data_IF_751982853324
#
_entry.id   IF_751982853324
#
_cell.length_a   1.000
_cell.length_b   1.000
_cell.length_c   1.000
_cell.angle_alpha   90.00
_cell.angle_beta   90.00
_cell.angle_gamma   90.00
#
_symmetry.space_group_name_H-M   'P 1'
#
loop_
_entity.id
_entity.type
_entity.pdbx_description
1 polymer ?
#
# COMPACT_ATOMS: atom_id res chain seq x y z
N UNK A 1 -46.90 -22.44 -28.88
CA UNK A 1 -47.83 -22.13 -27.75
C UNK A 1 -46.23 -21.96 -27.03
N UNK A 2 -46.93 -20.03 -26.45
CA UNK A 2 -46.15 -19.57 -25.54
C UNK A 2 -46.62 -20.02 -24.17
N UNK A 3 -45.69 -20.14 -23.10
CA UNK A 3 -45.48 -20.53 -21.94
C UNK A 3 -46.18 -18.98 -21.30
N UNK A 4 -47.30 -19.04 -20.45
CA UNK A 4 -47.74 -18.54 -19.48
C UNK A 4 -47.05 -18.43 -18.29
N UNK A 5 -46.30 -17.65 -17.41
CA UNK A 5 -46.05 -17.89 -16.76
C UNK A 5 -45.04 -17.28 -15.57
N UNK A 6 -44.80 -16.41 -16.12
CA UNK A 6 -42.98 -15.65 -15.59
C UNK A 6 -43.84 -13.81 -15.46
N UNK A 7 -44.68 -13.79 -14.49
CA UNK A 7 -44.98 -12.82 -13.95
C UNK A 7 -44.20 -11.93 -13.22
N UNK A 8 -42.64 -10.89 -13.63
CA UNK A 8 -41.62 -10.15 -13.07
C UNK A 8 -42.54 -9.54 -11.96
N UNK A 9 -41.88 -9.57 -10.73
CA UNK A 9 -42.40 -8.92 -9.36
C UNK A 9 -42.24 -7.44 -10.10
N UNK A 10 -43.42 -6.50 -9.80
CA UNK A 10 -43.10 -5.51 -9.68
C UNK A 10 -42.26 -4.77 -8.52
N UNK A 11 -41.16 -3.96 -9.81
CA UNK A 11 -39.76 -3.00 -8.83
C UNK A 11 -40.66 -1.95 -7.76
N UNK A 12 -41.80 -1.44 -8.07
CA UNK A 12 -43.03 -0.70 -6.83
C UNK A 12 -43.38 -1.56 -5.69
N UNK A 13 -43.28 -2.98 -5.93
CA UNK A 13 -43.91 -3.54 -4.83
C UNK A 13 -42.52 -4.16 -3.78
N UNK A 14 -41.79 -3.92 -4.16
CA UNK A 14 -40.15 -4.15 -3.42
C UNK A 14 -39.82 -2.98 -3.22
N UNK A 15 -40.30 -1.75 -3.39
CA UNK A 15 -39.70 -0.72 -3.18
C UNK A 15 -40.63 -0.15 -1.79
N UNK A 16 -42.20 -0.39 -2.17
CA UNK A 16 -42.84 0.05 -1.01
C UNK A 16 -42.86 -1.31 0.35
N UNK A 17 -42.61 -2.59 -0.01
CA UNK A 17 -41.90 -3.19 1.41
C UNK A 17 -40.80 -2.98 1.95
N UNK A 18 -39.93 -2.33 1.26
CA UNK A 18 -38.75 -1.85 1.77
C UNK A 18 -38.82 -0.60 3.21
N UNK A 19 -39.93 0.50 2.28
CA UNK A 19 -40.45 1.45 2.93
C UNK A 19 -41.16 1.33 4.32
N UNK A 20 -42.22 0.60 4.06
CA UNK A 20 -42.26 0.05 5.40
C UNK A 20 -41.85 -0.14 6.56
N UNK A 21 -40.77 -1.15 5.93
CA UNK A 21 -39.67 -1.65 7.19
C UNK A 21 -38.75 -0.65 7.68
N UNK A 22 -38.66 0.70 7.32
CA UNK A 22 -37.86 1.61 8.23
C UNK A 22 -38.77 2.25 9.32
N UNK A 23 -40.03 2.37 9.12
CA UNK A 23 -40.35 2.58 10.91
C UNK A 23 -40.09 2.05 11.73
N UNK A 24 -39.59 0.83 12.07
CA UNK A 24 -39.76 -0.35 12.60
C UNK A 24 -38.11 -0.04 13.65
N UNK A 25 -37.04 0.25 12.76
CA UNK A 25 -36.05 0.07 13.29
C UNK A 25 -35.61 1.44 13.69
N UNK A 26 -36.01 2.81 13.24
CA UNK A 26 -35.92 3.83 13.73
C UNK A 26 -36.37 4.09 15.18
N UNK A 27 -37.54 3.32 15.71
CA UNK A 27 -38.37 2.79 17.30
C UNK A 27 -37.50 2.51 18.38
N UNK A 28 -36.13 2.44 18.05
CA UNK A 28 -35.46 1.62 18.99
C UNK A 28 -34.43 2.58 19.30
N UNK A 29 -33.95 3.63 18.80
CA UNK A 29 -33.06 4.61 19.38
C UNK A 29 -33.98 5.20 20.86
N UNK A 30 -33.31 4.78 22.11
CA UNK A 30 -33.74 5.58 23.14
C UNK A 30 -33.62 6.78 23.13
N UNK A 31 -34.53 7.45 23.47
CA UNK A 31 -34.73 8.79 24.48
C UNK A 31 -34.27 9.33 25.66
N UNK A 32 -32.86 9.93 25.34
CA UNK A 32 -32.61 10.51 26.94
C UNK A 32 -34.12 11.45 27.14
N UNK A 33 -34.21 11.64 28.59
CA UNK A 33 -35.35 12.36 29.60
C UNK A 33 -35.69 13.87 28.62
N UNK A 34 -35.34 14.45 27.93
CA UNK A 34 -35.17 15.53 27.20
C UNK A 34 -35.21 15.49 25.23
N UNK A 35 -35.38 14.26 24.89
CA UNK A 35 -36.26 14.12 23.82
C UNK A 35 -35.53 13.67 22.97
N UNK A 36 -33.95 14.00 22.98
CA UNK A 36 -32.79 13.89 21.94
C UNK A 36 -32.71 12.58 21.72
N UNK A 37 -32.65 12.21 20.06
CA UNK A 37 -32.15 11.08 19.89
C UNK A 37 -30.48 10.91 20.19
N UNK A 38 -30.63 9.55 21.33
CA UNK A 38 -28.81 9.60 21.55
C UNK A 38 -28.41 9.08 20.05
N UNK A 39 -27.57 9.51 19.29
CA UNK A 39 -26.66 9.23 18.16
C UNK A 39 -26.07 8.27 19.08
N UNK A 40 -25.68 6.94 18.83
CA UNK A 40 -25.43 5.81 19.86
C UNK A 40 -23.59 6.35 19.25
N UNK A 41 -22.65 6.59 20.23
CA UNK A 41 -21.27 6.95 19.88
C UNK A 41 -20.97 5.66 19.62
N UNK A 42 -20.86 5.34 18.47
CA UNK A 42 -20.26 3.81 18.14
C UNK A 42 -18.98 4.06 17.94
N UNK A 43 -18.66 4.35 19.13
CA UNK A 43 -17.02 4.20 19.21
C UNK A 43 -16.82 2.77 19.23
N UNK A 44 -15.41 2.43 18.32
CA UNK A 44 -15.08 0.82 17.89
C UNK A 44 -15.04 0.05 18.82
N UNK A 45 -15.62 -0.65 19.45
CA UNK A 45 -15.60 -1.30 20.75
C UNK A 45 -13.62 -1.48 20.92
N UNK A 46 -12.77 -1.19 22.46
CA UNK A 46 -11.45 -1.43 22.39
C UNK A 46 -10.67 -2.99 21.69
N UNK A 47 -11.33 -3.92 22.09
CA UNK A 47 -11.20 -5.11 21.46
C UNK A 47 -11.17 -4.94 19.60
N UNK A 48 -11.41 -3.96 19.21
CA UNK A 48 -11.60 -3.84 17.81
C UNK A 48 -10.48 -3.35 17.21
N UNK A 49 -10.13 -1.99 17.62
CA UNK A 49 -8.67 -1.13 17.64
C UNK A 49 -7.95 -1.82 18.16
N UNK A 50 -7.57 -3.32 18.73
CA UNK A 50 -6.50 -3.45 19.17
C UNK A 50 -6.33 -4.77 18.02
N UNK A 51 -7.39 -5.22 17.57
CA UNK A 51 -7.14 -6.01 16.28
C UNK A 51 -6.28 -5.05 15.21
N UNK A 52 -7.32 -4.54 14.69
CA UNK A 52 -6.70 -3.29 13.95
C UNK A 52 -5.09 -2.91 13.57
N UNK A 53 -4.85 -2.52 14.95
CA UNK A 53 -3.63 -2.15 15.10
C UNK A 53 -2.55 -3.35 15.33
N UNK A 54 -3.01 -4.65 15.79
CA UNK A 54 -2.04 -6.06 15.19
C UNK A 54 -2.35 -6.22 13.63
N UNK A 55 -3.13 -5.95 13.68
CA UNK A 55 -3.26 -6.52 11.46
C UNK A 55 -2.33 -5.49 11.07
N UNK A 56 -2.14 -3.85 11.21
CA UNK A 56 -1.73 -3.16 10.61
C UNK A 56 -0.01 -3.20 11.15
N UNK A 57 0.65 -3.97 12.49
CA UNK A 57 1.86 -3.83 12.53
C UNK A 57 2.16 -5.16 12.02
N UNK A 58 1.30 -6.37 11.65
CA UNK A 58 2.20 -7.65 11.47
C UNK A 58 1.97 -7.30 9.86
N UNK A 59 1.48 -6.60 9.15
CA UNK A 59 1.37 -6.48 7.69
C UNK A 59 2.97 -5.39 7.51
N UNK A 60 2.97 -4.72 8.56
CA UNK A 60 4.43 -3.48 8.41
C UNK A 60 5.18 -4.39 8.44
N UNK A 61 5.64 -5.04 9.39
CA UNK A 61 6.82 -5.86 9.99
C UNK A 61 6.61 -7.21 8.89
N UNK A 62 5.39 -7.73 8.26
CA UNK A 62 5.82 -8.21 6.92
C UNK A 62 6.44 -8.11 5.48
N UNK A 63 5.86 -6.60 5.51
CA UNK A 63 6.71 -5.97 4.28
C UNK A 63 7.75 -5.50 4.41
N UNK A 64 7.69 -5.19 5.37
CA UNK A 64 9.78 -4.61 6.18
C UNK A 64 10.42 -5.97 5.76
N UNK A 65 10.24 -7.38 6.56
CA UNK A 65 11.02 -8.59 6.13
C UNK A 65 11.14 -8.75 4.49
N UNK A 66 10.09 -8.60 3.92
CA UNK A 66 10.31 -9.11 2.60
C UNK A 66 10.83 -8.13 1.70
N UNK A 67 10.64 -6.66 1.82
CA UNK A 67 11.74 -5.48 1.12
C UNK A 67 13.29 -5.89 1.49
N UNK A 68 13.46 -6.26 2.79
CA UNK A 68 14.85 -6.10 3.78
C UNK A 68 15.47 -7.72 2.81
N UNK A 69 14.63 -8.57 2.95
CA UNK A 69 15.38 -9.88 2.15
C UNK A 69 15.74 -9.61 0.23
N UNK A 70 14.82 -8.81 -0.19
CA UNK A 70 14.64 -8.52 -1.83
C UNK A 70 15.89 -7.65 -1.82
N UNK A 71 16.25 -6.34 -1.01
CA UNK A 71 17.24 -5.75 -0.93
C UNK A 71 18.49 -6.61 -1.04
N UNK A 72 18.39 -7.39 -0.02
CA UNK A 72 19.63 -8.42 0.50
C UNK A 72 20.04 -9.18 -0.92
N UNK A 73 19.29 -9.71 -1.56
CA UNK A 73 19.49 -10.80 -3.02
C UNK A 73 19.86 -9.28 -4.22
N UNK A 74 18.62 -8.65 -4.00
CA UNK A 74 19.21 -7.63 -5.08
C UNK A 74 20.43 -6.78 -4.80
N UNK A 75 21.26 -6.56 -3.94
CA UNK A 75 22.50 -6.29 -3.32
C UNK A 75 23.62 -7.26 -4.51
N UNK A 76 23.34 -8.35 -3.40
CA UNK A 76 24.57 -9.47 -3.91
C UNK A 76 24.23 -9.72 -5.61
N UNK A 77 23.25 -9.91 -6.51
CA UNK A 77 22.98 -9.39 -7.76
C UNK A 77 23.95 -8.61 -8.36
N UNK A 78 24.01 -7.23 -8.28
CA UNK A 78 24.26 -6.07 -8.29
C UNK A 78 26.13 -6.38 -8.45
N UNK A 79 26.39 -6.61 -7.09
CA UNK A 79 27.96 -6.96 -6.78
C UNK A 79 27.82 -8.09 -7.69
N UNK A 80 27.73 -9.16 -7.78
CA UNK A 80 28.05 -9.91 -8.67
C UNK A 80 28.50 -9.51 -10.37
N UNK A 81 27.13 -8.57 -11.03
CA UNK A 81 27.09 -7.91 -12.03
C UNK A 81 29.15 -6.93 -12.09
N UNK A 82 28.46 -5.87 -11.19
CA UNK A 82 29.87 -5.40 -11.06
C UNK A 82 31.49 -6.05 -10.96
N UNK A 83 31.65 -7.17 -10.20
CA UNK A 83 32.56 -7.92 -10.23
C UNK A 83 33.13 -8.87 -11.20
N UNK A 84 31.86 -9.20 -12.44
CA UNK A 84 32.22 -9.36 -13.80
C UNK A 84 32.50 -9.08 -15.00
N UNK A 85 32.55 -7.42 -14.35
CA UNK A 85 32.85 -6.24 -15.24
C UNK A 85 34.30 -5.93 -14.64
N UNK A 86 35.26 -6.50 -13.52
CA UNK A 86 36.52 -6.04 -13.51
C UNK A 86 36.66 -5.48 -12.33
N UNK A 87 35.36 -4.38 -11.75
CA UNK A 87 35.54 -4.19 -10.30
C UNK A 87 35.76 -5.10 -9.40
N UNK A 88 37.01 -4.62 -8.39
CA UNK A 88 37.66 -5.47 -7.13
C UNK A 88 37.45 -4.48 -6.27
N UNK A 89 37.81 -5.49 -5.05
CA UNK A 89 38.07 -5.00 -3.60
C UNK A 89 36.57 -4.31 -2.86
N UNK A 90 36.87 -2.76 -2.47
CA UNK A 90 35.87 -2.23 -1.11
C UNK A 90 34.98 -1.63 -2.65
N UNK A 91 35.44 -0.92 -4.28
CA UNK A 91 35.21 -0.70 -4.85
C UNK A 91 33.53 -1.21 -5.31
N UNK A 92 34.13 -2.77 -5.55
CA UNK A 92 32.66 -3.60 -6.14
C UNK A 92 32.04 -3.84 -5.12
N UNK A 93 32.42 -3.46 -3.62
CA UNK A 93 30.99 -3.73 -2.89
C UNK A 93 30.33 -2.39 -2.33
N UNK A 94 31.06 -1.30 -3.05
CA UNK A 94 30.40 0.16 -2.39
C UNK A 94 29.31 0.67 -3.69
N UNK A 95 29.72 0.41 -5.14
CA UNK A 95 28.99 0.26 -6.12
C UNK A 95 27.50 0.01 -6.45
N UNK A 96 27.16 -1.02 -5.20
CA UNK A 96 25.92 -1.31 -5.66
C UNK A 96 24.99 -0.43 -4.16
N UNK A 97 25.90 -0.53 -3.29
CA UNK A 97 25.41 0.90 -2.34
C UNK A 97 24.70 2.11 -2.68
N UNK A 98 25.82 2.75 -3.84
CA UNK A 98 25.73 3.77 -3.97
C UNK A 98 24.20 3.83 -5.30
N UNK A 99 23.77 3.25 -6.22
CA UNK A 99 22.67 2.85 -6.34
C UNK A 99 21.17 2.78 -4.99
N UNK A 100 21.20 1.84 -4.29
CA UNK A 100 20.34 2.01 -3.04
C UNK A 100 20.25 3.01 -2.54
N UNK A 101 21.61 3.64 -2.67
CA UNK A 101 21.16 5.25 -1.21
C UNK A 101 20.58 5.82 -2.37
N UNK A 102 20.86 6.00 -3.69
CA UNK A 102 19.66 7.35 -4.62
C UNK A 102 18.63 6.70 -4.43
N UNK A 103 18.26 5.31 -4.50
CA UNK A 103 16.71 4.99 -4.30
C UNK A 103 16.24 5.55 -3.06
N UNK A 104 16.96 4.76 -1.88
CA UNK A 104 16.46 5.72 -0.83
C UNK A 104 16.53 6.90 -0.18
N UNK A 105 17.50 7.80 -0.48
CA UNK A 105 17.76 9.20 -0.71
C UNK A 105 16.58 9.72 -1.28
N UNK A 106 16.04 9.74 -2.44
CA UNK A 106 14.99 9.99 -3.51
C UNK A 106 13.78 9.59 -3.02
N UNK A 107 13.42 8.41 -2.26
CA UNK A 107 12.11 7.91 -2.02
C UNK A 107 12.15 8.55 -0.89
N UNK A 108 13.23 9.60 0.19
CA UNK A 108 12.93 10.23 1.37
C UNK A 108 11.86 11.35 0.76
N UNK A 109 12.56 12.24 -0.10
CA UNK A 109 12.56 13.57 -0.58
C UNK A 109 11.22 12.94 -1.17
N UNK A 110 10.54 12.11 -1.89
CA UNK A 110 9.33 11.98 -2.54
C UNK A 110 8.21 12.21 -1.32
N UNK A 111 8.26 11.00 -0.06
CA UNK A 111 7.81 10.82 0.69
C UNK A 111 7.76 12.89 1.80
N UNK A 112 8.66 13.07 2.18
CA UNK A 112 8.79 14.46 2.78
C UNK A 112 7.69 15.27 1.75
N UNK A 113 7.96 15.44 0.37
CA UNK A 113 6.97 16.31 -0.49
C UNK A 113 5.72 16.12 -0.14
N UNK A 114 5.41 14.77 0.10
CA UNK A 114 3.76 13.71 0.10
C UNK A 114 3.39 14.39 1.45
N UNK A 115 4.17 14.34 2.02
CA UNK A 115 3.36 14.64 4.02
C UNK A 115 3.15 16.13 4.14
N UNK A 116 4.08 16.98 3.10
CA UNK A 116 3.94 17.79 4.01
C UNK A 116 3.28 18.91 2.28
N UNK A 117 2.49 18.53 1.60
CA UNK A 117 1.56 18.33 0.38
C UNK A 117 2.52 19.52 -0.68
N UNK A 118 3.89 19.53 -0.55
CA UNK A 118 4.51 20.43 -1.80
C UNK A 118 4.32 19.35 -2.78
N UNK A 119 5.18 20.11 -3.93
CA UNK A 119 5.37 19.41 -5.14
C UNK A 119 6.49 18.58 -5.26
N UNK A 120 6.32 17.48 -5.52
CA UNK A 120 8.28 16.28 -5.71
C UNK A 120 8.58 17.76 -6.79
N UNK A 121 9.82 17.75 -6.22
CA UNK A 121 10.65 17.91 -7.15
C UNK A 121 11.29 17.07 -8.43
N UNK A 122 10.82 17.26 -9.57
CA UNK A 122 11.53 16.92 -10.91
C UNK A 122 12.94 15.72 -10.55
N UNK A 123 13.94 16.25 -10.14
CA UNK A 123 15.03 15.98 -9.90
C UNK A 123 15.22 14.42 -9.52
N UNK A 124 13.95 14.41 -7.69
CA UNK A 124 13.96 13.26 -6.95
C UNK A 124 13.12 12.50 -7.46
N UNK A 125 12.27 12.62 -8.59
CA UNK A 125 11.75 11.38 -9.51
C UNK A 125 12.07 11.12 -10.11
N UNK A 126 13.37 11.70 -10.62
CA UNK A 126 14.20 10.92 -11.90
C UNK A 126 15.08 10.21 -11.35
N UNK A 127 15.55 10.76 -10.82
CA UNK A 127 16.90 9.66 -9.36
C UNK A 127 16.57 8.64 -9.16
N UNK A 128 14.73 8.77 -8.46
CA UNK A 128 14.29 7.50 -8.02
C UNK A 128 14.03 6.56 -9.44
N UNK A 129 13.48 6.75 -10.59
CA UNK A 129 13.37 6.07 -11.41
C UNK A 129 14.62 5.56 -11.98
N UNK A 130 15.55 6.23 -12.15
CA UNK A 130 16.89 5.62 -12.80
C UNK A 130 17.67 4.98 -11.44
N UNK A 131 17.73 5.44 -10.21
CA UNK A 131 17.83 4.05 -9.35
C UNK A 131 17.27 2.50 -9.49
N UNK A 132 15.91 2.77 -9.41
CA UNK A 132 15.15 1.75 -9.87
C UNK A 132 15.33 0.81 -11.12
N UNK A 133 15.72 1.43 -12.21
CA UNK A 133 15.99 1.22 -13.65
C UNK A 133 17.25 0.69 -13.80
N UNK A 134 18.43 1.03 -13.02
CA UNK A 134 19.43 0.45 -12.85
C UNK A 134 19.56 -0.43 -11.71
N UNK A 135 18.75 -0.95 -10.67
CA UNK A 135 18.95 -2.26 -9.69
C UNK A 135 18.11 -3.34 -10.71
N UNK A 136 17.49 -2.59 -11.27
CA UNK A 136 16.04 -3.69 -11.95
C UNK A 136 17.26 -4.49 -13.38
N UNK A 137 17.70 -3.47 -14.23
CA UNK A 137 18.64 -3.74 -14.93
C UNK A 137 19.98 -4.71 -14.48
N UNK A 138 20.32 -4.47 -13.23
CA UNK A 138 21.62 -5.47 -12.55
C UNK A 138 21.38 -6.67 -12.55
N UNK A 139 19.95 -6.80 -11.67
CA UNK A 139 19.31 -8.24 -11.50
C UNK A 139 18.90 -8.93 -12.42
N UNK A 140 18.34 -8.11 -13.26
CA UNK A 140 18.31 -8.85 -14.86
C UNK A 140 19.28 -9.21 -15.77
N UNK A 141 20.56 -8.73 -15.67
CA UNK A 141 22.34 -8.89 -16.01
C UNK A 141 22.49 -10.29 -15.60
N UNK A 142 21.94 -10.30 -14.02
CA UNK A 142 22.85 -11.26 -13.67
C UNK A 142 22.24 -12.87 -13.85
N UNK A 143 20.96 -13.03 -14.06
CA UNK A 143 20.32 -14.02 -14.65
C UNK A 143 20.04 -14.19 -15.60
N UNK A 144 20.61 -13.42 -16.69
CA UNK A 144 20.80 -13.69 -18.00
C UNK A 144 21.62 -14.47 -18.82
N UNK A 145 22.95 -14.82 -18.11
CA UNK A 145 23.70 -16.30 -18.20
C UNK A 145 22.25 -17.56 -18.41
N UNK A 146 21.70 -17.54 -17.88
CA UNK A 146 20.45 -18.85 -17.17
C UNK A 146 18.94 -18.47 -18.78
N UNK A 147 19.37 -17.79 -19.81
CA UNK A 147 18.33 -17.59 -19.88
C UNK A 147 16.91 -16.60 -20.35
N UNK A 148 16.41 -15.74 -20.92
CA UNK A 148 15.50 -15.13 -20.60
C UNK A 148 14.25 -15.41 -19.32
N UNK A 149 14.23 -16.41 -18.87
CA UNK A 149 13.47 -17.14 -17.67
C UNK A 149 14.15 -16.76 -16.39
N UNK A 150 15.89 -16.76 -16.76
CA UNK A 150 16.61 -16.64 -16.08
C UNK A 150 16.85 -15.24 -15.04
N UNK A 151 16.80 -14.50 -16.34
CA UNK A 151 16.50 -12.88 -15.84
C UNK A 151 15.22 -12.39 -15.23
N UNK A 152 14.35 -12.90 -15.62
CA UNK A 152 13.01 -12.67 -15.39
C UNK A 152 13.01 -13.12 -13.66
N UNK A 153 13.26 -14.48 -13.18
CA UNK A 153 13.56 -14.47 -12.08
C UNK A 153 14.96 -13.87 -11.05
N UNK A 154 15.73 -13.44 -11.68
CA UNK A 154 16.52 -12.73 -11.00
C UNK A 154 16.21 -11.54 -10.82
N UNK A 155 15.13 -10.98 -11.66
CA UNK A 155 14.74 -9.09 -11.64
C UNK A 155 13.45 -9.65 -10.61
N UNK A 156 12.99 -10.44 -10.43
CA UNK A 156 11.69 -10.47 -8.83
C UNK A 156 11.87 -9.79 -7.61
N UNK A 157 13.02 -10.20 -7.07
CA UNK A 157 13.86 -9.18 -5.84
C UNK A 157 13.81 -7.88 -5.95
N UNK A 158 13.91 -7.18 -7.36
CA UNK A 158 13.97 -5.48 -7.68
C UNK A 158 12.10 -5.22 -7.47
N UNK A 159 11.38 -6.01 -8.21
CA UNK A 159 10.21 -5.90 -8.30
C UNK A 159 9.39 -5.88 -7.10
N UNK A 160 9.96 -6.91 -5.90
CA UNK A 160 9.16 -7.25 -4.87
C UNK A 160 9.64 -6.00 -3.62
N UNK A 161 11.05 -5.46 -4.07
CA UNK A 161 11.47 -4.29 -2.89
C UNK A 161 10.62 -2.97 -3.42
N UNK A 162 10.56 -2.66 -4.62
CA UNK A 162 9.42 -1.02 -5.47
C UNK A 162 7.68 -2.35 -4.65
N UNK A 163 7.41 -3.21 -4.66
CA UNK A 163 5.81 -3.11 -4.36
C UNK A 163 5.78 -3.56 -2.98
N UNK A 164 7.16 -3.60 -2.10
CA UNK A 164 6.99 -3.19 -0.46
C UNK A 164 6.99 -1.67 -0.62
N UNK A 165 7.63 -0.86 -1.22
CA UNK A 165 7.73 0.38 -0.74
C UNK A 165 6.29 0.82 -0.58
N UNK A 166 5.41 0.53 -2.41
CA UNK A 166 4.12 1.22 -2.20
C UNK A 166 3.37 0.37 -1.08
N UNK A 167 3.23 -0.79 -1.03
CA UNK A 167 2.44 -0.94 -0.08
C UNK A 167 2.58 -0.03 1.54
N UNK A 168 4.04 -0.26 1.30
CA UNK A 168 4.38 0.87 3.00
C UNK A 168 3.72 2.55 2.87
N UNK A 169 4.41 2.82 1.65
CA UNK A 169 4.15 4.38 1.16
C UNK A 169 1.87 4.18 1.58
N UNK A 170 1.19 3.30 0.77
CA UNK A 170 -0.51 3.28 1.14
C UNK A 170 -0.27 2.79 2.55
N UNK A 171 -0.02 1.96 3.41
CA UNK A 171 -0.02 1.94 4.93
C UNK A 171 -0.06 3.28 5.59
N UNK A 172 1.09 3.83 5.53
CA UNK A 172 1.46 5.26 5.82
C UNK A 172 0.27 6.37 5.69
N UNK A 173 0.16 6.49 4.32
CA UNK A 173 -1.07 7.50 4.00
C UNK A 173 -2.53 6.87 4.67
N UNK A 174 -2.46 5.74 4.89
CA UNK A 174 -4.28 5.07 5.23
C UNK A 174 -4.44 5.23 7.01
N UNK A 175 -2.47 4.96 7.43
CA UNK A 175 -3.25 5.73 9.07
C UNK A 175 -3.40 6.63 9.17
N UNK A 176 -2.64 7.82 8.47
CA UNK A 176 -2.82 9.63 8.80
C UNK A 176 -4.21 9.85 8.49
N UNK A 177 -5.15 9.27 7.51
CA UNK A 177 -6.61 9.43 7.64
C UNK A 177 -7.41 8.86 8.78
N UNK A 178 -7.28 8.18 9.18
CA UNK A 178 -8.04 7.42 10.50
C UNK A 178 -8.21 8.70 11.73
N UNK A 179 -6.99 9.00 11.65
CA UNK A 179 -6.26 10.03 12.85
C UNK A 179 -7.07 11.74 12.88
N UNK A 180 -7.50 11.51 11.64
CA UNK A 180 -8.23 12.99 11.21
C UNK A 180 -9.95 12.73 11.29
N UNK A 181 -11.03 12.24 12.55
CA UNK A 181 -11.84 12.34 12.56
C UNK A 181 -12.45 13.80 12.56
N UNK A 182 -13.87 13.24 11.94
CA UNK A 182 -14.63 14.34 12.09
C UNK A 182 -15.20 15.56 13.32
N UNK A 183 -14.32 16.44 13.20
CA UNK A 183 -13.98 17.37 13.72
C UNK A 183 -14.05 18.90 13.25
N UNK A 184 -14.99 19.07 12.98
CA UNK A 184 -15.00 20.82 12.60
C UNK A 184 -16.12 20.58 11.11
N UNK A 185 -17.52 20.73 10.94
CA UNK A 185 -18.17 21.04 10.44
C UNK A 185 -19.61 21.81 11.69
N UNK A 186 -19.12 22.36 12.28
CA UNK A 186 -20.47 23.67 13.13
C UNK A 186 -19.29 24.30 13.67
N UNK A 187 -18.86 25.75 13.17
CA UNK A 187 -19.07 26.90 13.40
C UNK A 187 -19.35 27.61 12.15
#
# INVERSE_FOLDING_TARGET
MPDPGFTRPDLYSIRAAAEQKQPAEAARGGLNGDGHLLAGDERPAPQAAGIDRAIRLSTAAAVLAVAGIAAYVSYWHAYAVVRAHGETGITARLEPATIDGLVYASSMVVLYAARHRVPVPSLARWLLALGIAATLTANMAQGWSHGPVGAVVAAWPAVSLVGSYELLVWLIRASGSADRGPSAAHL
#
